data_IF_356949101898
#
_entry.id   IF_356949101898
#
_cell.length_a   1.000
_cell.length_b   1.000
_cell.length_c   1.000
_cell.angle_alpha   90.00
_cell.angle_beta   90.00
_cell.angle_gamma   90.00
#
_symmetry.space_group_name_H-M   'P 1'
#
loop_
_entity.id
_entity.type
_entity.pdbx_description
1 polymer ?
#
# COMPACT_ATOMS: atom_id res chain seq x y z
N UNK A 1 -10.82 15.01 16.97
CA UNK A 1 -10.00 13.86 16.41
C UNK A 1 -8.54 14.83 16.51
N UNK A 2 -7.90 13.97 16.54
CA UNK A 2 -6.10 14.81 16.25
C UNK A 2 -5.86 15.24 14.97
N UNK A 3 -5.78 16.21 14.85
CA UNK A 3 -5.59 16.34 12.79
C UNK A 3 -4.24 15.35 12.52
N UNK A 4 -4.04 14.55 11.64
CA UNK A 4 -3.35 13.63 10.83
C UNK A 4 -2.12 15.11 10.63
N UNK A 5 -1.07 14.66 10.88
CA UNK A 5 0.04 15.63 10.28
C UNK A 5 0.97 14.68 8.97
N UNK A 6 1.21 15.22 8.59
CA UNK A 6 2.42 14.80 7.51
C UNK A 6 3.77 13.83 8.03
N UNK A 7 4.06 14.89 9.26
CA UNK A 7 5.04 13.12 10.22
C UNK A 7 4.58 12.32 10.88
N UNK A 8 3.16 12.56 10.65
CA UNK A 8 2.54 11.20 11.13
C UNK A 8 3.07 10.01 10.30
N UNK A 9 2.35 10.41 9.20
CA UNK A 9 2.67 9.50 8.16
C UNK A 9 4.14 9.14 7.64
N UNK A 10 5.32 10.22 7.71
CA UNK A 10 6.26 9.64 7.73
C UNK A 10 7.06 9.08 8.56
N UNK A 11 6.73 9.18 9.67
CA UNK A 11 7.16 8.52 11.08
C UNK A 11 6.88 6.94 10.61
N UNK A 12 5.35 6.65 10.22
CA UNK A 12 5.55 5.45 9.69
C UNK A 12 6.02 4.54 8.67
N UNK A 13 6.84 5.51 7.85
CA UNK A 13 7.46 4.78 6.73
C UNK A 13 8.87 3.87 7.04
N UNK A 14 9.36 4.21 9.01
CA UNK A 14 9.96 3.66 9.55
C UNK A 14 10.14 2.10 9.67
N UNK A 15 8.80 1.82 9.62
CA UNK A 15 8.36 0.05 9.86
C UNK A 15 7.73 -0.50 8.59
N UNK A 16 8.23 -1.68 8.32
CA UNK A 16 8.00 -2.45 7.09
C UNK A 16 6.47 -2.77 7.49
N UNK A 17 5.35 -2.98 6.38
CA UNK A 17 4.06 -3.29 6.35
C UNK A 17 3.77 -4.62 7.50
N UNK A 18 4.03 -5.44 7.57
CA UNK A 18 3.93 -6.66 8.18
C UNK A 18 3.85 -6.22 9.73
N UNK A 19 4.78 -5.57 10.36
CA UNK A 19 4.84 -4.57 11.60
C UNK A 19 3.78 -3.73 11.70
N UNK A 20 3.09 -2.69 10.31
CA UNK A 20 2.10 -2.08 10.49
C UNK A 20 0.36 -2.60 10.95
N UNK A 21 0.91 -4.18 10.48
CA UNK A 21 -0.24 -4.98 10.38
C UNK A 21 -0.56 -5.51 11.81
N UNK A 22 1.10 -6.14 12.37
CA UNK A 22 0.55 -6.74 14.19
C UNK A 22 0.54 -5.40 15.18
N UNK A 23 0.60 -4.20 14.80
CA UNK A 23 0.11 -3.23 15.44
C UNK A 23 -1.22 -2.95 14.84
N UNK A 24 -1.91 -2.98 13.91
CA UNK A 24 -3.15 -2.31 13.81
C UNK A 24 -4.16 -4.24 14.82
N UNK A 25 -3.83 -5.01 14.43
CA UNK A 25 -4.44 -6.31 15.60
C UNK A 25 -4.26 -5.54 16.68
N UNK A 26 -3.55 -4.68 17.26
CA UNK A 26 -3.64 -4.39 18.72
C UNK A 26 -4.84 -3.16 18.86
N UNK A 27 -4.66 -1.91 17.63
CA UNK A 27 -5.32 -1.08 17.86
C UNK A 27 -6.29 -1.19 17.50
N UNK A 28 -6.41 -1.74 16.25
CA UNK A 28 -8.08 -1.68 15.89
C UNK A 28 -8.27 -3.62 15.39
N UNK A 29 -8.71 -4.33 16.42
CA UNK A 29 -8.81 -5.53 16.34
C UNK A 29 -9.84 -6.25 15.35
N UNK A 30 -11.01 -5.35 15.05
CA UNK A 30 -12.20 -5.85 14.21
C UNK A 30 -11.43 -5.61 12.90
N UNK A 31 -10.50 -5.40 12.39
CA UNK A 31 -9.47 -4.96 11.35
C UNK A 31 -8.75 -6.34 10.81
N UNK A 32 -8.50 -7.10 12.09
CA UNK A 32 -7.58 -7.88 11.72
C UNK A 32 -7.49 -9.14 10.47
N UNK A 33 -8.62 -8.98 9.59
CA UNK A 33 -9.12 -9.98 8.81
C UNK A 33 -9.24 -9.43 7.59
N UNK A 34 -9.13 -7.68 7.46
CA UNK A 34 -9.41 -7.46 6.31
C UNK A 34 -8.78 -5.96 6.34
N UNK A 35 -8.89 -5.41 5.10
CA UNK A 35 -8.02 -3.94 4.78
C UNK A 35 -6.77 -3.96 4.74
N UNK A 36 -6.17 -5.51 4.08
CA UNK A 36 -5.33 -5.82 3.55
C UNK A 36 -5.03 -6.35 2.09
N UNK A 37 -3.66 -6.42 1.23
CA UNK A 37 -3.86 -6.85 0.02
C UNK A 37 -3.50 -8.24 0.85
N UNK A 38 -4.23 -9.19 -0.10
CA UNK A 38 -4.18 -10.82 0.08
C UNK A 38 -3.57 -11.55 -1.02
N UNK A 39 -3.09 -11.32 -2.60
CA UNK A 39 -3.16 -11.97 -3.23
C UNK A 39 -1.70 -11.38 -3.67
N UNK A 40 -0.13 -12.02 -3.88
CA UNK A 40 0.86 -11.49 -4.33
C UNK A 40 0.67 -10.41 -5.42
N UNK A 41 1.68 -9.59 -5.03
CA UNK A 41 1.67 -8.30 -5.69
C UNK A 41 3.16 -8.26 -6.24
N UNK A 42 3.91 -7.87 -7.38
CA UNK A 42 5.02 -7.68 -8.44
C UNK A 42 5.47 -6.62 -7.97
N UNK A 43 6.49 -6.21 -6.82
CA UNK A 43 7.33 -4.71 -6.21
C UNK A 43 7.90 -4.28 -7.41
N UNK A 44 8.10 -2.66 -7.68
CA UNK A 44 8.89 -2.10 -8.71
C UNK A 44 9.07 -0.72 -7.97
N UNK A 45 10.26 -0.74 -7.89
CA UNK A 45 10.87 1.11 -7.37
C UNK A 45 10.79 0.92 -5.98
N UNK A 46 10.53 0.01 -5.16
CA UNK A 46 10.50 0.00 -3.94
C UNK A 46 11.81 -0.10 -3.39
N UNK A 47 12.21 1.08 -2.29
CA UNK A 47 13.25 1.07 -1.73
C UNK A 47 12.63 0.71 0.46
N UNK A 48 11.90 0.78 0.54
CA UNK A 48 11.26 1.01 1.76
C UNK A 48 9.94 1.45 1.88
N UNK A 49 9.31 1.03 2.63
CA UNK A 49 8.11 1.67 3.34
C UNK A 49 7.60 2.69 2.58
N UNK A 50 6.09 3.04 1.94
CA UNK A 50 5.56 4.34 1.67
C UNK A 50 3.91 4.73 2.84
N UNK A 51 4.01 5.68 3.35
CA UNK A 51 2.39 5.96 3.82
C UNK A 51 1.95 7.05 3.25
N UNK A 52 0.90 6.95 2.71
CA UNK A 52 0.41 8.32 2.55
C UNK A 52 -1.29 8.32 2.16
N UNK A 53 -1.55 9.61 2.35
CA UNK A 53 -3.23 9.62 1.48
C UNK A 53 -3.96 8.70 0.13
N UNK A 54 -4.67 7.43 0.31
CA UNK A 54 -4.99 7.48 -1.18
C UNK A 54 -5.56 8.42 -1.86
N UNK A 55 -5.78 8.11 -3.50
CA UNK A 55 -6.34 8.53 -4.75
C UNK A 55 -6.74 7.40 -4.98
N UNK A 56 -8.11 7.46 -5.69
CA UNK A 56 -8.48 6.18 -6.21
C UNK A 56 -9.01 6.00 -7.48
N UNK A 57 -8.71 5.34 -8.61
CA UNK A 57 -9.54 5.25 -9.61
C UNK A 57 -9.95 3.79 -10.16
N UNK A 58 -10.89 3.21 -11.34
CA UNK A 58 -11.35 2.50 -12.07
C UNK A 58 -10.55 2.38 -13.55
N UNK A 59 -9.64 1.34 -13.72
CA UNK A 59 -9.91 1.44 -15.38
C UNK A 59 -9.92 0.09 -16.09
N UNK A 60 -10.08 -0.16 -17.38
CA UNK A 60 -10.41 -1.09 -18.22
C UNK A 60 -9.34 -1.11 -18.88
N UNK A 61 -9.04 -2.32 -20.28
CA UNK A 61 -8.06 -2.08 -21.04
C UNK A 61 -8.45 -3.26 -22.15
N UNK A 62 -9.89 -3.83 -21.79
CA UNK A 62 -10.36 -5.22 -22.83
C UNK A 62 -11.39 -4.64 -23.95
N UNK A 63 -11.95 -3.20 -23.66
CA UNK A 63 -12.69 -2.79 -24.40
C UNK A 63 -12.47 -1.22 -25.50
N UNK A 64 -12.54 -1.53 -26.34
CA UNK A 64 -12.13 -0.26 -27.03
C UNK A 64 -12.96 1.55 -25.93
N UNK A 65 -12.06 2.46 -26.13
CA UNK A 65 -12.74 3.48 -25.52
C UNK A 65 -13.45 3.69 -25.44
N UNK A 66 -13.98 4.31 -24.74
CA UNK A 66 -15.72 5.40 -24.30
C UNK A 66 -14.89 6.58 -25.34
N UNK A 67 -16.13 7.49 -26.05
CA UNK A 67 -16.22 8.72 -27.01
C UNK A 67 -15.44 9.22 -25.85
N UNK A 68 -15.52 9.90 -24.38
CA UNK A 68 -15.32 11.11 -23.45
C UNK A 68 -14.05 10.16 -22.66
N UNK A 69 -13.49 9.16 -23.04
CA UNK A 69 -12.49 8.56 -22.57
C UNK A 69 -10.92 9.82 -22.25
N UNK A 70 -10.94 10.26 -22.88
CA UNK A 70 -9.78 11.58 -23.14
C UNK A 70 -10.23 12.63 -21.43
N UNK A 71 -11.63 13.20 -21.77
CA UNK A 71 -11.83 13.62 -21.06
C UNK A 71 -12.02 13.58 -19.39
N UNK A 72 -12.17 11.99 -19.21
CA UNK A 72 -12.06 10.95 -18.09
C UNK A 72 -10.72 11.49 -17.42
N UNK A 73 -9.90 10.98 -18.03
CA UNK A 73 -8.61 10.65 -18.32
C UNK A 73 -7.60 12.51 -18.00
N UNK A 74 -8.49 12.97 -18.47
CA UNK A 74 -7.58 14.99 -18.20
C UNK A 74 -8.54 15.41 -16.53
N UNK A 75 -9.63 14.68 -16.59
CA UNK A 75 -10.27 15.31 -14.93
C UNK A 75 -9.74 14.45 -14.09
N UNK A 76 -9.11 12.93 -14.24
CA UNK A 76 -8.40 12.34 -13.46
C UNK A 76 -6.47 12.72 -13.10
N UNK A 77 -6.48 13.36 -14.06
CA UNK A 77 -4.71 13.88 -13.71
C UNK A 77 -4.94 15.20 -12.88
N UNK A 78 -6.32 15.69 -13.08
CA UNK A 78 -6.61 17.18 -12.26
C UNK A 78 -7.14 16.30 -11.30
N UNK A 79 -7.44 15.67 -10.28
CA UNK A 79 -8.28 14.71 -9.25
C UNK A 79 -6.90 14.21 -8.43
N UNK A 80 -5.45 13.72 -9.27
CA UNK A 80 -4.93 13.31 -8.87
C UNK A 80 -3.57 14.48 -8.50
N UNK A 81 -3.64 15.69 -8.88
CA UNK A 81 -2.85 16.68 -8.36
C UNK A 81 -3.10 17.98 -7.46
N UNK A 82 -4.55 17.11 -6.93
CA UNK A 82 -5.03 18.06 -5.71
C UNK A 82 -4.44 17.97 -4.11
N UNK A 83 -4.22 18.26 -3.64
CA UNK A 83 -3.81 18.93 -2.33
C UNK A 83 -3.53 17.92 -1.09
N UNK A 84 -3.63 16.65 -1.20
CA UNK A 84 -3.57 15.80 0.29
C UNK A 84 -2.01 15.17 -0.51
N UNK A 85 -1.20 15.30 0.13
CA UNK A 85 -0.13 15.19 0.27
C UNK A 85 0.84 14.46 1.66
N UNK A 86 1.24 13.72 1.51
CA UNK A 86 1.82 12.01 0.53
C UNK A 86 0.39 11.68 -0.16
N UNK A 87 0.65 11.60 -1.51
CA UNK A 87 -0.51 10.75 -2.16
C UNK A 87 -0.25 9.10 -2.60
N UNK A 88 -1.14 8.34 -2.51
CA UNK A 88 -0.59 7.30 -3.21
C UNK A 88 -2.23 6.59 -4.02
N UNK A 89 -1.35 6.34 -5.29
CA UNK A 89 -2.62 5.86 -6.39
C UNK A 89 -3.00 4.82 -6.12
N UNK A 90 -4.72 4.51 -5.35
CA UNK A 90 -4.77 3.06 -5.59
C UNK A 90 -5.69 2.75 -6.88
N UNK A 91 -5.49 2.29 -8.60
CA UNK A 91 -6.41 1.70 -9.45
C UNK A 91 -6.42 -0.03 -9.29
N UNK A 92 -8.04 0.08 -9.37
CA UNK A 92 -8.74 -1.07 -10.12
C UNK A 92 -8.60 -1.38 -10.98
N UNK A 93 -7.95 -2.38 -11.55
CA UNK A 93 -8.37 -2.86 -12.84
C UNK A 93 -9.71 -4.01 -12.73
N UNK A 94 -10.96 -3.23 -14.05
CA UNK A 94 -12.15 -4.24 -13.52
C UNK A 94 -12.37 -5.03 -14.47
N UNK A 95 -11.21 -5.37 -15.27
CA UNK A 95 -11.46 -6.37 -16.26
C UNK A 95 -11.44 -7.74 -15.84
N UNK A 96 -12.25 -9.17 -16.01
CA UNK A 96 -12.14 -10.32 -15.74
C UNK A 96 -11.72 -11.08 -16.71
N UNK A 97 -10.63 -12.21 -16.60
CA UNK A 97 -9.43 -11.49 -15.57
C UNK A 97 -8.97 -10.15 -15.47
N UNK A 98 -8.52 -9.40 -14.29
CA UNK A 98 -7.50 -7.87 -14.43
C UNK A 98 -6.31 -8.23 -15.30
N UNK A 99 -5.66 -7.57 -15.26
CA UNK A 99 -4.51 -7.26 -16.00
C UNK A 99 -4.45 -7.43 -17.58
N UNK A 100 -5.23 -7.24 -18.19
CA UNK A 100 -5.65 -7.69 -19.63
C UNK A 100 -4.82 -6.58 -20.67
N UNK A 101 -4.89 -5.36 -19.91
CA UNK A 101 -3.84 -3.99 -20.26
C UNK A 101 -3.01 -3.59 -19.84
N UNK A 102 -1.78 -3.20 -19.82
CA UNK A 102 -1.04 -2.05 -19.10
C UNK A 102 -1.20 -0.26 -18.96
N UNK A 103 -1.93 -0.18 -18.61
CA UNK A 103 -2.15 1.13 -17.84
C UNK A 103 -0.63 2.31 -17.37
N UNK A 104 -0.01 1.38 -16.72
CA UNK A 104 1.29 1.83 -16.32
C UNK A 104 2.61 1.22 -17.16
N UNK A 105 3.50 2.51 -17.11
CA UNK A 105 4.62 2.31 -17.81
C UNK A 105 5.28 3.86 -17.80
N UNK A 106 6.56 4.01 -18.35
CA UNK A 106 7.28 4.86 -18.57
C UNK A 106 6.44 6.23 -18.02
N UNK A 107 5.67 6.61 -18.81
CA UNK A 107 5.00 7.60 -19.18
C UNK A 107 3.99 7.87 -18.04
N UNK A 108 3.49 6.69 -17.76
CA UNK A 108 2.05 7.31 -16.50
C UNK A 108 2.99 7.06 -15.29
N UNK A 109 4.16 6.61 -15.09
CA UNK A 109 4.99 6.41 -13.89
C UNK A 109 5.23 7.71 -13.40
N UNK A 110 6.16 8.71 -14.41
CA UNK A 110 6.89 10.11 -14.89
C UNK A 110 5.79 11.12 -14.41
N UNK A 111 4.52 11.10 -15.02
CA UNK A 111 3.28 12.16 -15.06
C UNK A 111 3.13 12.38 -13.56
N UNK A 112 2.44 10.83 -12.93
CA UNK A 112 2.15 10.78 -11.09
C UNK A 112 3.26 11.46 -10.55
N UNK A 113 4.70 10.87 -10.68
CA UNK A 113 5.49 11.16 -9.83
C UNK A 113 5.88 12.76 -10.15
N UNK A 114 5.56 13.53 -11.24
CA UNK A 114 5.36 15.08 -11.60
C UNK A 114 4.33 15.85 -11.13
N UNK A 115 3.28 14.52 -10.62
CA UNK A 115 1.95 15.63 -10.01
C UNK A 115 2.03 15.68 -8.47
N UNK A 116 3.32 14.49 -8.03
CA UNK A 116 3.62 14.56 -6.88
C UNK A 116 2.76 13.15 -6.18
N UNK A 117 2.63 12.42 -6.98
CA UNK A 117 2.35 11.00 -5.81
C UNK A 117 3.83 10.37 -6.01
N UNK A 118 3.53 9.51 -4.95
CA UNK A 118 4.77 8.81 -4.37
C UNK A 118 4.61 7.23 -4.62
N UNK A 119 3.31 6.49 -5.38
CA UNK A 119 3.75 5.65 -5.34
C UNK A 119 1.88 4.77 -6.05
N UNK A 120 2.28 3.34 -6.18
CA UNK A 120 0.77 3.04 -6.78
C UNK A 120 0.88 1.38 -6.11
N UNK A 121 -0.77 1.41 -6.30
CA UNK A 121 -0.85 -0.35 -6.01
C UNK A 121 -2.38 -0.39 -7.03
N UNK A 122 -1.77 -1.71 -7.61
CA UNK A 122 -3.06 -2.03 -8.44
C UNK A 122 -2.85 -3.64 -9.06
N UNK A 123 -4.30 -4.03 -9.17
CA UNK A 123 -4.49 -5.61 -9.28
C UNK A 123 -3.97 -5.73 -10.75
N UNK A 124 -3.96 -4.67 -11.76
CA UNK A 124 -4.06 -4.72 -13.22
C UNK A 124 -2.61 -5.01 -13.45
N UNK A 125 -1.92 -4.71 -14.95
CA UNK A 125 -0.46 -4.72 -15.23
C UNK A 125 0.03 -3.50 -15.31
N UNK A 126 1.64 -3.56 -15.21
CA UNK A 126 2.18 -2.90 -15.50
C UNK A 126 3.52 -3.10 -16.57
N UNK A 127 4.34 -2.07 -17.43
CA UNK A 127 5.74 -2.62 -18.44
C UNK A 127 6.13 -1.80 -17.98
N UNK A 128 7.29 -1.41 -19.31
CA UNK A 128 8.21 -0.21 -19.51
C UNK A 128 9.84 -0.50 -18.22
N UNK A 129 9.62 -1.53 -17.71
CA UNK A 129 9.98 -1.92 -16.24
C UNK A 129 11.77 -0.80 -16.18
N UNK A 130 12.59 -0.91 -17.06
CA UNK A 130 13.60 -0.66 -17.65
C UNK A 130 13.64 1.03 -17.16
N UNK A 131 12.18 1.42 -17.88
CA UNK A 131 12.35 3.45 -17.86
C UNK A 131 11.23 3.63 -17.25
N UNK A 132 10.64 2.75 -15.92
CA UNK A 132 10.44 2.88 -14.58
C UNK A 132 10.76 4.39 -13.89
N UNK A 133 9.67 5.40 -13.81
CA UNK A 133 10.55 6.72 -13.23
C UNK A 133 11.18 6.65 -12.21
N UNK A 134 12.15 7.32 -11.86
CA UNK A 134 12.95 6.77 -10.47
C UNK A 134 12.47 7.62 -9.38
N UNK A 135 12.25 6.63 -8.15
CA UNK A 135 11.53 7.09 -6.89
C UNK A 135 10.09 6.85 -7.31
N UNK A 136 9.18 6.52 -8.14
CA UNK A 136 7.94 6.09 -7.93
C UNK A 136 7.91 4.78 -7.53
N UNK A 137 7.27 4.54 -6.31
CA UNK A 137 7.06 2.77 -5.88
C UNK A 137 5.78 2.29 -6.40
N UNK A 138 5.92 1.05 -6.79
CA UNK A 138 4.54 0.50 -7.34
C UNK A 138 4.39 -1.00 -6.66
N UNK A 139 3.26 -1.42 -6.72
CA UNK A 139 2.82 -2.59 -6.19
C UNK A 139 1.93 -3.46 -7.23
N UNK A 140 1.57 -3.95 -8.16
CA UNK A 140 1.47 -4.55 -9.63
C UNK A 140 0.85 -6.03 -9.35
N UNK A 141 0.07 -6.26 -9.91
CA UNK A 141 -0.94 -7.58 -9.96
C UNK A 141 -0.21 -8.11 -11.22
N UNK A 142 0.68 -7.57 -11.95
CA UNK A 142 1.14 -8.75 -12.96
C UNK A 142 1.99 -7.68 -14.14
N UNK A 143 2.90 -8.47 -14.62
CA UNK A 143 3.77 -7.39 -15.93
C UNK A 143 3.61 -8.18 -17.02
N UNK A 144 3.05 -6.57 -17.95
CA UNK A 144 2.51 -7.48 -19.33
C UNK A 144 3.19 -5.98 -20.54
N UNK A 145 3.16 -7.00 -22.15
CA UNK A 145 4.33 -6.13 -22.68
C UNK A 145 3.26 -4.91 -23.59
N UNK A 146 1.49 -5.19 -23.65
CA UNK A 146 0.56 -4.39 -24.30
C UNK A 146 -0.11 -3.09 -23.28
N UNK A 147 -0.39 -2.06 -24.07
CA UNK A 147 -1.26 -1.42 -23.12
C UNK A 147 -3.12 -1.66 -23.51
N UNK A 148 -3.09 -2.50 -24.65
CA UNK A 148 -4.15 -2.48 -25.43
C UNK A 148 -5.30 -1.67 -25.14
N UNK A 149 -6.64 -1.45 -24.66
CA UNK A 149 -7.10 -0.46 -24.92
C UNK A 149 -7.56 0.56 -23.23
N UNK A 150 -6.48 0.34 -22.70
CA UNK A 150 -6.54 1.28 -21.49
C UNK A 150 -6.86 2.34 -21.00
N UNK A 151 -8.33 2.21 -20.17
CA UNK A 151 -8.78 3.88 -20.24
C UNK A 151 -9.40 3.71 -18.83
N UNK A 152 -8.91 5.21 -17.94
CA UNK A 152 -9.85 5.21 -16.92
C UNK A 152 -11.33 5.50 -16.92
N UNK A 153 -12.01 4.43 -16.20
CA UNK A 153 -13.59 4.28 -16.39
C UNK A 153 -14.25 5.61 -15.40
N UNK A 154 -13.42 5.48 -14.04
CA UNK A 154 -14.31 6.68 -12.85
C UNK A 154 -12.60 6.54 -12.10
N UNK A 155 -13.04 7.42 -11.31
CA UNK A 155 -12.40 8.16 -9.95
C UNK A 155 -12.36 8.49 -8.80
N UNK A 156 -12.58 8.73 -7.70
CA UNK A 156 -12.49 9.12 -6.52
C UNK A 156 -13.72 8.56 -5.86
N UNK A 157 -13.87 7.00 -6.21
CA UNK A 157 -14.89 5.89 -5.97
C UNK A 157 -13.88 4.79 -5.14
N UNK A 158 -15.10 4.28 -4.18
CA UNK A 158 -14.31 2.92 -3.73
C UNK A 158 -13.69 1.91 -4.74
N UNK A 159 -12.64 1.27 -4.11
CA UNK A 159 -11.62 0.48 -4.92
C UNK A 159 -11.55 -0.99 -4.25
N UNK A 160 -11.14 -2.41 -4.96
CA UNK A 160 -10.96 -3.24 -4.54
C UNK A 160 -9.96 -3.82 -4.96
N UNK A 161 -8.78 -4.33 -4.06
CA UNK A 161 -7.45 -4.87 -4.99
C UNK A 161 -7.09 -5.74 -4.12
N UNK A 162 -7.05 -6.87 -4.90
CA UNK A 162 -6.90 -8.47 -3.49
C UNK A 162 -7.27 -8.22 -2.33
N UNK A 163 -9.40 -8.17 -2.16
CA UNK A 163 -9.37 -7.52 -1.24
C UNK A 163 -9.24 -6.74 -0.01
N UNK A 164 -8.19 -5.49 -0.42
CA UNK A 164 -8.58 -4.36 0.36
C UNK A 164 -8.67 -3.44 -0.13
N UNK A 165 -10.16 -3.14 0.28
CA UNK A 165 -11.24 -2.22 -0.31
C UNK A 165 -10.45 -0.97 0.28
N UNK A 166 -11.13 0.14 -0.37
CA UNK A 166 -10.27 1.82 -0.10
C UNK A 166 -10.83 2.85 -0.83
N UNK A 167 -10.92 3.75 0.04
CA UNK A 167 -11.75 5.00 -0.77
C UNK A 167 -10.42 5.76 -0.39
N UNK A 168 -11.49 7.13 -1.31
CA UNK A 168 -10.53 8.63 -1.65
C UNK A 168 -10.10 9.01 -0.11
N UNK A 169 -8.84 9.31 0.13
CA UNK A 169 -8.26 9.57 1.31
C UNK A 169 -8.61 9.08 2.57
N UNK A 170 -8.58 8.00 2.34
CA UNK A 170 -7.95 6.82 3.36
C UNK A 170 -6.23 7.00 3.37
N UNK A 171 -5.99 6.35 4.19
CA UNK A 171 -4.37 6.23 4.59
C UNK A 171 -4.01 4.97 4.39
N UNK A 172 -3.14 4.52 3.26
CA UNK A 172 -2.48 3.45 3.36
C UNK A 172 -1.11 3.43 3.49
N UNK A 173 -0.59 2.15 3.47
CA UNK A 173 0.93 1.84 4.15
C UNK A 173 1.29 0.66 2.88
N UNK A 174 2.32 1.00 2.72
CA UNK A 174 2.78 -0.27 1.79
C UNK A 174 4.51 -0.50 1.63
N UNK A 175 4.97 -2.16 1.19
CA UNK A 175 6.21 -2.22 0.55
C UNK A 175 5.94 -3.23 -0.23
N UNK A 176 7.29 -4.00 -0.26
CA UNK A 176 7.30 -4.87 -1.04
C UNK A 176 6.65 -5.98 -0.58
N UNK A 177 6.26 -6.76 0.61
CA UNK A 177 5.58 -7.24 0.97
C UNK A 177 3.80 -6.88 0.56
N UNK A 178 3.50 -6.17 0.39
CA UNK A 178 1.66 -5.54 0.32
C UNK A 178 1.56 -4.33 0.97
N UNK A 179 0.18 -4.06 0.91
CA UNK A 179 -0.87 -3.20 1.57
C UNK A 179 -1.22 -3.31 2.30
N UNK A 180 -1.94 -2.32 3.53
CA UNK A 180 -3.28 -2.51 4.71
C UNK A 180 -3.68 -0.91 4.31
N UNK A 181 -4.74 -0.36 4.75
CA UNK A 181 -5.36 0.56 4.81
C UNK A 181 -5.36 0.89 6.45
N UNK A 182 -4.89 1.98 7.03
CA UNK A 182 -4.83 2.36 8.40
C UNK A 182 -5.73 3.59 8.41
N UNK A 183 -6.82 2.70 9.89
CA UNK A 183 -7.60 3.66 9.76
C UNK A 183 -7.24 5.15 10.72
N UNK A 184 -7.88 6.31 10.62
CA UNK A 184 -7.20 7.47 10.25
C UNK A 184 -7.16 7.57 12.12
N UNK A 185 -8.28 7.08 13.13
CA UNK A 185 -8.51 7.08 14.45
C UNK A 185 -7.20 6.94 14.77
N UNK A 186 -6.14 5.72 14.51
CA UNK A 186 -5.08 4.88 14.94
C UNK A 186 -3.68 5.40 14.49
N UNK A 187 -4.32 6.26 13.52
CA UNK A 187 -2.56 6.77 12.69
C UNK A 187 -1.52 6.89 14.09
N UNK A 188 -1.45 8.01 15.17
CA UNK A 188 -0.91 8.86 16.05
C UNK A 188 -0.48 7.61 16.79
N UNK A 189 -1.51 6.77 17.28
CA UNK A 189 -1.13 5.33 18.06
C UNK A 189 -0.21 4.36 18.25
N UNK A 190 -0.17 4.16 16.34
CA UNK A 190 0.53 2.81 15.76
C UNK A 190 2.22 3.12 16.38
N UNK A 191 3.02 4.39 16.72
CA UNK A 191 4.17 4.43 16.81
C UNK A 191 4.42 3.31 18.30
N UNK A 192 3.65 4.33 19.37
CA UNK A 192 4.09 3.13 20.62
C UNK A 192 3.64 2.01 20.91
N UNK A 193 2.46 1.57 20.21
CA UNK A 193 2.15 0.26 20.17
C UNK A 193 3.40 -0.70 19.16
N UNK A 194 3.93 0.13 18.08
CA UNK A 194 4.95 -0.88 17.55
C UNK A 194 6.08 -0.68 18.24
N UNK A 195 6.80 0.06 19.25
CA UNK A 195 7.86 0.44 19.93
C UNK A 195 7.75 -1.10 21.23
N UNK A 196 6.86 -1.11 21.76
CA UNK A 196 6.26 -2.08 22.46
C UNK A 196 6.22 -3.41 22.43
N UNK A 197 5.71 -3.72 21.32
CA UNK A 197 5.48 -5.38 20.60
C UNK A 197 7.27 -5.63 19.78
N UNK A 198 7.57 -4.71 19.29
CA UNK A 198 9.19 -4.97 19.16
C UNK A 198 10.25 -5.14 20.23
N UNK A 199 9.48 -4.46 21.87
CA UNK A 199 10.45 -4.95 23.33
C UNK A 199 10.33 -5.95 23.24
N UNK A 200 9.02 -6.20 23.27
CA UNK A 200 8.40 -8.13 23.53
C UNK A 200 8.87 -9.10 22.71
N UNK A 201 8.64 -9.05 21.21
CA UNK A 201 10.00 -9.40 20.51
C UNK A 201 11.38 -9.81 20.82
N UNK A 202 11.93 -9.26 20.95
CA UNK A 202 13.13 -8.68 21.57
C UNK A 202 13.55 -10.17 22.38
N UNK A 203 13.29 -9.90 23.59
CA UNK A 203 13.42 -11.51 24.09
C UNK A 203 13.16 -12.54 23.49
N UNK A 204 12.16 -12.73 22.88
CA UNK A 204 12.07 -14.34 22.15
C UNK A 204 13.10 -14.32 20.96
N UNK A 205 13.60 -13.37 20.57
CA UNK A 205 14.14 -12.91 19.31
C UNK A 205 15.96 -13.38 20.16
N UNK A 206 16.27 -12.97 20.98
CA UNK A 206 17.09 -12.76 21.80
C UNK A 206 17.48 -14.64 22.38
N UNK A 207 16.40 -14.92 22.85
CA UNK A 207 16.59 -16.30 23.62
C UNK A 207 16.76 -17.20 21.93
N UNK A 208 15.94 -16.67 20.62
CA UNK A 208 15.88 -17.83 19.41
C UNK A 208 17.68 -18.00 18.98
N UNK A 209 18.40 -16.88 19.13
CA UNK A 209 19.48 -16.87 17.93
C UNK A 209 20.46 -17.17 19.44
N UNK A 210 20.42 -17.36 20.50
CA UNK A 210 21.46 -18.00 21.07
C UNK A 210 22.00 -19.35 20.54
N UNK A 211 23.56 -19.98 21.23
CA UNK A 211 23.80 -20.98 20.68
C UNK A 211 23.62 -22.23 21.19
N UNK A 212 22.71 -22.22 22.22
CA UNK A 212 22.18 -23.40 23.39
C UNK A 212 20.65 -22.95 23.30
N UNK A 213 19.63 -22.48 22.30
CA UNK A 213 18.49 -22.28 22.92
C UNK A 213 17.75 -23.55 22.28
N UNK A 214 16.96 -24.03 23.54
CA UNK A 214 15.88 -24.88 23.38
C UNK A 214 14.34 -24.56 23.91
N UNK A 215 13.71 -26.02 24.27
CA UNK A 215 11.93 -25.26 24.41
C UNK A 215 12.12 -24.48 25.31
N UNK A 216 12.86 -24.90 26.58
CA UNK A 216 12.78 -24.56 28.15
C UNK A 216 13.41 -22.71 27.90
N UNK A 217 14.26 -22.13 27.34
CA UNK A 217 14.33 -20.87 27.01
C UNK A 217 13.76 -20.11 26.08
N UNK A 218 12.97 -21.08 25.03
CA UNK A 218 11.84 -20.25 24.51
C UNK A 218 10.60 -20.02 25.55
N UNK A 219 9.98 -20.70 26.26
CA UNK A 219 8.69 -20.81 27.31
C UNK A 219 9.16 -19.97 28.47
N UNK A 220 10.33 -19.72 28.80
CA UNK A 220 11.19 -18.99 29.61
C UNK A 220 10.94 -17.03 29.05
N UNK A 221 10.98 -17.08 27.38
CA UNK A 221 11.26 -15.67 26.97
C UNK A 221 9.83 -15.48 26.45
N UNK A 222 9.17 -16.21 26.26
CA UNK A 222 7.47 -16.25 26.27
C UNK A 222 7.04 -15.60 27.36
N UNK A 223 7.72 -15.71 28.84
CA UNK A 223 6.94 -15.95 29.49
C UNK A 223 7.39 -13.72 30.14
N UNK A 224 8.40 -13.76 30.15
CA UNK A 224 9.23 -12.32 29.72
C UNK A 224 8.87 -11.32 29.21
N UNK A 225 8.30 -11.65 27.93
CA UNK A 225 7.45 -10.63 26.88
C UNK A 225 6.36 -10.66 27.30
N UNK A 226 5.44 -11.70 27.95
CA UNK A 226 4.08 -11.21 28.60
C UNK A 226 4.12 -10.14 29.68
N UNK A 227 5.29 -10.17 30.58
CA UNK A 227 5.21 -8.92 31.70
C UNK A 227 5.32 -8.03 31.44
N UNK A 228 5.58 -7.75 29.72
CA UNK A 228 6.00 -6.19 29.58
C UNK A 228 4.33 -5.08 28.87
N UNK A 229 4.07 -4.54 29.69
CA UNK A 229 2.86 -3.75 29.64
C UNK A 229 2.80 -2.54 29.11
#
# INVERSE_FOLDING_TARGET
MTDIQVSDLVKLQAWDTPTICNALDLAAPNRRSIGFTTSPLVPVGIHGSLCGYVKTAKISGKNKPLDNATEIRTSYYKYVSEKLKPSIVLIEDIDNPAGFGAFWGEVNSAIHLGLGVKGLITNGVIRDLDQWANGFSALAGSIGPSHAYTQVLEYSKEVNIYGMQANDSDIVHFDKHGAVIIPKDVVTLLPSIIEKQMDKEAFILEAARSPDFDINKLLLAMKNAAEIH
#
